data_IF_439623582350
#
_entry.id   IF_439623582350
#
_cell.length_a   1.000
_cell.length_b   1.000
_cell.length_c   1.000
_cell.angle_alpha   90.00
_cell.angle_beta   90.00
_cell.angle_gamma   90.00
#
_symmetry.space_group_name_H-M   'P 1'
#
loop_
_entity.id
_entity.type
_entity.pdbx_description
1 polymer ?
#
# COMPACT_ATOMS: atom_id res chain seq x y z
N UNK A 1 -29.71 -69.27 26.08
CA UNK A 1 -29.10 -67.91 26.32
C UNK A 1 -28.17 -67.17 25.36
N UNK A 2 -29.40 -66.26 24.80
CA UNK A 2 -29.22 -65.90 23.23
C UNK A 2 -30.00 -64.22 22.90
N UNK A 3 -29.83 -63.92 24.15
CA UNK A 3 -30.49 -62.24 24.44
C UNK A 3 -29.07 -60.80 24.47
N UNK A 4 -28.04 -61.28 24.62
CA UNK A 4 -26.99 -60.22 25.14
C UNK A 4 -26.64 -59.90 23.95
N UNK A 5 -26.08 -60.91 22.91
CA UNK A 5 -25.51 -60.15 21.81
C UNK A 5 -26.12 -59.72 20.16
N UNK A 6 -26.86 -58.93 20.71
CA UNK A 6 -27.77 -58.30 19.39
C UNK A 6 -27.80 -56.52 19.98
N UNK A 7 -27.46 -56.35 21.37
CA UNK A 7 -27.38 -55.03 21.75
C UNK A 7 -25.97 -54.54 21.62
N UNK A 8 -24.55 -55.00 21.48
CA UNK A 8 -23.53 -54.91 21.05
C UNK A 8 -23.58 -54.44 19.87
N UNK A 9 -23.99 -54.97 18.89
CA UNK A 9 -23.55 -54.62 17.40
C UNK A 9 -24.70 -53.56 16.84
N UNK A 10 -25.72 -53.21 17.53
CA UNK A 10 -26.68 -52.26 17.67
C UNK A 10 -25.67 -50.65 18.38
N UNK A 11 -25.00 -50.54 19.28
CA UNK A 11 -24.24 -49.48 19.89
C UNK A 11 -23.25 -49.18 18.74
N UNK A 12 -22.56 -50.49 18.00
CA UNK A 12 -21.21 -49.89 17.49
C UNK A 12 -21.55 -49.40 16.19
N UNK A 13 -23.21 -49.37 15.46
CA UNK A 13 -23.48 -48.73 14.07
C UNK A 13 -23.88 -47.83 14.16
N UNK A 14 -24.51 -47.23 15.94
CA UNK A 14 -24.68 -46.47 15.66
C UNK A 14 -23.51 -45.03 16.65
N UNK A 15 -22.12 -45.00 16.71
CA UNK A 15 -21.13 -44.89 17.30
C UNK A 15 -20.57 -44.44 15.53
N UNK A 16 -20.40 -45.46 14.81
CA UNK A 16 -19.94 -45.18 13.40
C UNK A 16 -20.98 -44.24 12.42
N UNK A 17 -22.33 -44.05 12.42
CA UNK A 17 -22.80 -43.12 12.42
C UNK A 17 -22.90 -42.08 12.30
N UNK A 18 -22.62 -41.31 13.86
CA UNK A 18 -22.07 -40.11 14.44
C UNK A 18 -21.07 -39.75 13.83
N UNK A 19 -19.71 -40.76 13.66
CA UNK A 19 -18.66 -40.01 13.44
C UNK A 19 -18.23 -39.73 11.39
N UNK A 20 -19.44 -40.87 10.96
CA UNK A 20 -19.59 -40.74 9.71
C UNK A 20 -20.10 -39.31 9.35
N UNK A 21 -20.84 -38.30 10.01
CA UNK A 21 -21.72 -37.41 9.86
C UNK A 21 -20.93 -36.29 10.40
N UNK A 22 -19.72 -36.68 11.35
CA UNK A 22 -18.60 -35.04 12.63
C UNK A 22 -17.66 -35.13 10.82
N UNK A 23 -17.42 -36.01 10.36
CA UNK A 23 -16.27 -36.46 9.29
C UNK A 23 -16.93 -35.60 8.05
N UNK A 24 -18.10 -35.31 7.89
CA UNK A 24 -18.57 -34.79 5.96
C UNK A 24 -18.63 -33.56 6.05
N UNK A 25 -18.29 -32.40 7.18
CA UNK A 25 -18.75 -31.06 7.73
C UNK A 25 -17.62 -30.08 7.35
N UNK A 26 -16.36 -30.78 7.17
CA UNK A 26 -15.13 -29.42 6.82
C UNK A 26 -14.38 -29.94 5.96
N UNK A 27 -15.23 -30.33 4.78
CA UNK A 27 -14.45 -30.40 3.21
C UNK A 27 -15.41 -29.22 2.63
N UNK A 28 -16.02 -28.15 3.15
CA UNK A 28 -16.56 -27.23 2.06
C UNK A 28 -14.72 -26.25 2.42
N UNK A 29 -13.43 -26.78 1.67
CA UNK A 29 -13.20 -26.00 1.34
C UNK A 29 -13.32 -25.18 0.07
N UNK A 30 -13.86 -24.31 0.35
CA UNK A 30 -14.28 -22.90 -0.91
C UNK A 30 -13.32 -22.85 -1.25
N UNK A 31 -12.97 -23.13 -2.95
CA UNK A 31 -11.83 -23.21 -3.68
C UNK A 31 -11.84 -21.69 -4.14
N UNK A 32 -10.47 -21.22 -3.56
CA UNK A 32 -10.55 -19.34 -3.93
C UNK A 32 -11.04 -19.11 -4.76
N UNK A 33 -12.22 -18.31 -5.43
CA UNK A 33 -12.48 -17.65 -6.52
C UNK A 33 -11.42 -17.21 -7.52
N UNK A 34 -10.59 -17.62 -8.13
CA UNK A 34 -10.18 -17.27 -9.17
C UNK A 34 -10.62 -15.93 -9.73
N UNK A 35 -10.27 -14.82 -9.53
CA UNK A 35 -10.58 -14.08 -9.97
C UNK A 35 -9.89 -13.94 -11.45
N UNK A 36 -10.01 -14.56 -12.03
CA UNK A 36 -9.70 -14.42 -13.46
C UNK A 36 -10.10 -13.00 -13.96
N UNK A 37 -9.88 -11.96 -13.41
CA UNK A 37 -9.30 -10.67 -13.76
C UNK A 37 -8.85 -10.88 -15.61
N UNK A 38 -10.15 -10.25 -16.01
CA UNK A 38 -9.83 -10.28 -17.69
C UNK A 38 -8.75 -9.10 -18.07
N UNK A 39 -7.32 -9.89 -18.36
CA UNK A 39 -6.27 -8.89 -18.16
C UNK A 39 -6.74 -8.07 -19.34
N UNK A 40 -6.37 -6.57 -19.21
CA UNK A 40 -7.20 -5.57 -20.16
C UNK A 40 -6.30 -5.55 -21.17
N UNK A 41 -6.34 -5.22 -22.36
CA UNK A 41 -5.21 -5.28 -23.82
C UNK A 41 -4.22 -4.19 -22.59
N UNK A 42 -4.72 -3.10 -22.12
CA UNK A 42 -3.27 -2.44 -21.10
C UNK A 42 -2.58 -3.51 -20.53
N UNK A 43 -3.16 -4.44 -19.19
CA UNK A 43 -2.29 -4.88 -18.57
C UNK A 43 -1.22 -6.03 -19.42
N UNK A 44 -1.54 -6.46 -20.74
CA UNK A 44 -0.94 -7.56 -21.18
C UNK A 44 0.27 -6.95 -22.07
N UNK A 45 -0.25 -5.67 -22.33
CA UNK A 45 1.28 -4.76 -22.74
C UNK A 45 1.98 -4.41 -22.11
N UNK A 46 2.06 -4.04 -20.82
CA UNK A 46 2.26 -3.49 -19.42
C UNK A 46 3.44 -5.03 -19.44
N UNK A 47 2.43 -6.17 -19.25
CA UNK A 47 3.53 -7.27 -18.55
C UNK A 47 4.62 -7.46 -20.01
N UNK A 48 4.22 -7.29 -21.20
CA UNK A 48 5.02 -7.55 -22.29
C UNK A 48 5.56 -6.36 -22.40
N UNK A 49 5.82 -5.35 -21.66
CA UNK A 49 6.97 -4.61 -21.99
C UNK A 49 8.01 -4.62 -20.44
N UNK A 50 7.89 -5.20 -19.75
CA UNK A 50 8.31 -5.88 -18.35
C UNK A 50 8.93 -7.03 -18.63
N UNK A 51 8.27 -8.00 -19.39
CA UNK A 51 9.06 -9.41 -19.66
C UNK A 51 10.17 -8.92 -21.00
N UNK A 52 10.07 -8.35 -21.85
CA UNK A 52 11.23 -7.00 -22.48
C UNK A 52 12.41 -6.71 -22.37
N UNK A 53 12.06 -5.67 -21.03
CA UNK A 53 12.73 -4.97 -19.85
C UNK A 53 14.28 -6.11 -19.14
N UNK A 54 13.13 -7.65 -18.44
CA UNK A 54 14.10 -8.25 -18.01
C UNK A 54 15.18 -9.14 -18.85
N UNK A 55 14.51 -9.49 -20.37
CA UNK A 55 15.43 -9.31 -21.68
C UNK A 55 16.36 -8.41 -21.74
N UNK A 56 16.72 -6.94 -21.26
CA UNK A 56 17.15 -6.26 -21.81
C UNK A 56 17.05 -5.31 -22.78
N UNK A 57 16.10 -6.13 -23.69
CA UNK A 57 15.20 -5.45 -24.92
C UNK A 57 14.62 -3.91 -24.90
N UNK A 58 15.18 -3.03 -24.40
CA UNK A 58 14.79 -1.83 -23.89
C UNK A 58 13.93 -1.47 -25.43
N UNK A 59 14.21 -1.45 -26.50
CA UNK A 59 13.35 -1.02 -27.68
C UNK A 59 12.16 -1.77 -27.88
N UNK A 60 12.49 -3.00 -27.67
CA UNK A 60 10.65 -3.58 -27.58
C UNK A 60 10.11 -3.65 -26.55
N UNK A 61 10.72 -3.34 -25.35
CA UNK A 61 9.76 -3.00 -23.93
C UNK A 61 9.31 -1.45 -24.26
N UNK A 62 9.89 -0.64 -24.87
CA UNK A 62 9.62 0.90 -24.75
C UNK A 62 8.31 0.66 -25.72
N UNK A 63 8.61 -0.25 -27.22
CA UNK A 63 7.26 -0.29 -28.31
C UNK A 63 5.82 -0.89 -27.13
N UNK A 64 5.84 -1.87 -26.51
CA UNK A 64 4.64 -1.96 -25.79
C UNK A 64 4.24 -1.00 -24.79
N UNK A 65 5.53 -0.91 -24.06
CA UNK A 65 4.63 0.85 -23.08
C UNK A 65 4.15 1.89 -23.91
N UNK A 66 4.39 1.86 -24.94
CA UNK A 66 3.68 2.68 -26.13
C UNK A 66 2.53 2.05 -26.11
N UNK A 67 2.57 1.12 -26.41
CA UNK A 67 0.88 0.19 -26.79
C UNK A 67 -0.02 0.48 -25.52
N UNK A 68 0.44 0.32 -24.44
CA UNK A 68 0.17 0.14 -22.89
C UNK A 68 -0.40 1.98 -23.02
N UNK A 69 0.33 2.53 -23.34
CA UNK A 69 -0.96 3.95 -23.28
C UNK A 69 -1.57 4.27 -24.44
N UNK A 70 -1.25 3.84 -25.87
CA UNK A 70 -2.02 3.90 -26.78
C UNK A 70 -3.45 3.83 -26.21
N UNK A 71 -3.78 2.08 -25.02
CA UNK A 71 -5.08 1.33 -24.68
C UNK A 71 -5.71 2.49 -23.71
N UNK A 72 -4.39 2.99 -22.96
CA UNK A 72 -5.05 4.23 -21.57
C UNK A 72 -4.12 5.53 -22.18
N UNK A 73 -4.49 6.20 -22.56
CA UNK A 73 -4.22 7.76 -22.88
C UNK A 73 -4.25 8.17 -21.32
N UNK A 74 -2.69 9.09 -21.01
CA UNK A 74 -2.51 9.74 -19.97
C UNK A 74 -2.00 9.10 -19.10
N UNK A 75 -2.19 7.53 -19.06
CA UNK A 75 -1.67 6.85 -18.11
C UNK A 75 -0.18 7.08 -17.64
N UNK A 76 0.05 6.98 -16.28
CA UNK A 76 1.26 7.85 -15.68
C UNK A 76 2.34 6.78 -15.24
N UNK A 77 1.72 5.11 -14.94
CA UNK A 77 2.87 4.05 -15.25
C UNK A 77 3.56 3.94 -16.38
N UNK A 78 2.39 3.62 -17.70
CA UNK A 78 3.11 3.28 -18.99
C UNK A 78 3.66 4.54 -19.60
N UNK A 79 3.65 5.81 -18.85
CA UNK A 79 4.23 7.21 -19.49
C UNK A 79 5.83 6.92 -18.54
N UNK A 80 5.78 6.54 -17.55
CA UNK A 80 6.59 6.29 -16.73
C UNK A 80 7.52 5.44 -16.81
N UNK A 81 6.69 3.85 -17.06
CA UNK A 81 7.69 2.78 -17.48
C UNK A 81 8.50 3.20 -18.82
N UNK A 82 8.07 4.15 -20.42
CA UNK A 82 8.55 4.56 -21.28
C UNK A 82 9.66 5.60 -20.68
N UNK A 83 9.93 6.52 -20.40
CA UNK A 83 10.83 7.25 -19.96
C UNK A 83 12.06 6.57 -18.99
N UNK A 84 11.53 5.43 -18.20
CA UNK A 84 12.59 4.44 -17.57
C UNK A 84 13.45 3.79 -19.10
N UNK A 85 12.88 3.61 -19.69
CA UNK A 85 13.11 3.09 -21.33
C UNK A 85 14.26 3.77 -21.78
N UNK A 86 13.92 5.13 -22.33
CA UNK A 86 14.64 6.16 -22.69
C UNK A 86 15.51 6.48 -22.26
N UNK A 87 15.62 6.35 -20.43
CA UNK A 87 16.89 6.68 -19.65
C UNK A 87 17.78 5.30 -20.25
N UNK A 88 17.40 3.83 -20.50
CA UNK A 88 18.26 2.87 -20.50
C UNK A 88 19.15 2.84 -22.03
N UNK A 89 17.89 3.42 -23.02
CA UNK A 89 18.41 3.30 -24.01
C UNK A 89 19.58 4.67 -24.31
N UNK A 90 19.78 5.55 -23.22
CA UNK A 90 20.46 6.89 -23.51
C UNK A 90 21.81 6.61 -22.87
N UNK A 91 22.02 5.69 -22.11
CA UNK A 91 23.05 4.68 -21.27
C UNK A 91 22.85 6.00 -19.83
N UNK A 92 21.93 6.30 -19.25
CA UNK A 92 21.45 6.89 -18.31
C UNK A 92 20.88 6.04 -17.41
N UNK A 93 20.87 5.97 -15.80
CA UNK A 93 20.58 5.26 -14.88
C UNK A 93 18.81 5.78 -14.69
N UNK A 94 17.88 5.40 -14.53
CA UNK A 94 16.60 5.53 -14.50
C UNK A 94 16.40 5.52 -12.89
N UNK A 95 16.20 6.92 -12.21
CA UNK A 95 16.32 7.28 -11.17
C UNK A 95 14.74 8.28 -11.06
N UNK A 96 13.52 7.66 -11.64
CA UNK A 96 12.79 8.61 -11.51
C UNK A 96 11.85 7.81 -10.44
N UNK A 97 11.71 8.22 -9.47
CA UNK A 97 10.89 7.57 -8.33
C UNK A 97 9.83 9.00 -8.77
N UNK A 98 8.34 7.76 -9.25
CA UNK A 98 7.44 8.64 -9.59
C UNK A 98 7.42 9.73 -8.37
N UNK A 99 6.88 10.94 -8.81
CA UNK A 99 6.84 11.71 -7.82
C UNK A 99 5.76 11.28 -6.64
N UNK A 100 5.99 11.34 -5.42
CA UNK A 100 4.66 11.30 -4.74
C UNK A 100 4.06 12.52 -4.45
N UNK A 101 2.88 12.74 -3.96
CA UNK A 101 2.00 14.42 -3.84
C UNK A 101 1.63 14.17 -2.73
N UNK A 102 0.96 15.71 -2.46
CA UNK A 102 0.04 15.68 -1.27
C UNK A 102 -1.52 15.27 -2.02
N UNK A 103 -1.99 14.44 -1.12
CA UNK A 103 -3.52 14.55 -1.45
C UNK A 103 -3.83 15.59 -0.88
N UNK A 104 -3.96 16.80 -1.74
CA UNK A 104 -4.79 18.03 -0.90
C UNK A 104 -6.34 17.57 -1.04
N UNK A 105 -7.11 17.27 -0.04
CA UNK A 105 -8.15 16.89 0.34
C UNK A 105 -8.45 16.12 1.37
N UNK A 106 -7.56 15.65 2.23
CA UNK A 106 -8.40 15.09 3.79
C UNK A 106 -8.78 15.92 4.50
N UNK A 107 -10.07 16.23 4.10
CA UNK A 107 -10.42 17.17 5.66
C UNK A 107 -9.94 16.60 6.97
N UNK A 108 -8.81 17.69 7.49
CA UNK A 108 -8.63 17.98 8.60
C UNK A 108 -10.16 18.57 9.10
N UNK A 109 -11.21 18.17 9.52
CA UNK A 109 -12.10 18.37 10.41
C UNK A 109 -11.64 18.87 11.90
N UNK A 110 -11.35 20.05 11.49
CA UNK A 110 -11.19 21.36 12.58
C UNK A 110 -12.67 21.33 12.60
N UNK A 111 -12.92 20.38 13.96
CA UNK A 111 -13.90 20.55 14.84
C UNK A 111 -13.21 21.46 16.36
N UNK A 112 -14.20 22.67 16.71
CA UNK A 112 -13.16 23.17 17.37
C UNK A 112 -13.27 22.14 18.95
N UNK A 113 -11.38 22.03 18.76
CA UNK A 113 -10.91 21.57 20.34
C UNK A 113 -9.57 22.07 19.97
N UNK A 114 -9.08 22.05 21.05
CA UNK A 114 -6.99 22.24 21.09
C UNK A 114 -6.80 21.33 20.43
N UNK A 115 -6.11 21.69 19.33
CA UNK A 115 -5.28 20.26 18.38
C UNK A 115 -3.97 19.96 19.05
N UNK A 116 -3.36 18.98 19.41
CA UNK A 116 -2.44 18.18 19.30
C UNK A 116 -0.97 18.43 18.80
N UNK A 117 -1.60 18.68 17.26
CA UNK A 117 -0.45 19.15 16.35
C UNK A 117 -0.68 20.85 16.11
N UNK A 118 0.77 21.49 15.75
CA UNK A 118 0.76 22.89 15.83
C UNK A 118 -0.35 23.58 14.55
N UNK A 119 -1.21 24.43 14.32
CA UNK A 119 -2.53 24.81 13.51
C UNK A 119 -1.86 24.87 12.06
N UNK A 120 -0.72 24.75 11.64
CA UNK A 120 -0.32 25.09 10.57
C UNK A 120 0.42 23.78 9.72
N UNK A 121 0.86 23.45 11.02
CA UNK A 121 1.70 21.97 10.57
C UNK A 121 0.44 20.33 10.46
N UNK A 122 0.47 19.73 9.22
CA UNK A 122 -0.24 18.38 9.20
C UNK A 122 0.34 17.50 8.90
N UNK A 123 0.27 16.10 9.27
CA UNK A 123 0.61 15.19 8.98
C UNK A 123 0.51 14.35 7.46
N UNK A 124 1.19 14.14 6.54
CA UNK A 124 1.28 13.67 5.19
C UNK A 124 1.95 12.82 4.59
N UNK A 125 0.74 11.49 4.29
CA UNK A 125 0.67 10.49 4.18
C UNK A 125 1.76 10.39 2.33
N UNK A 126 2.64 9.39 2.81
CA UNK A 126 3.75 9.17 1.26
C UNK A 126 2.58 8.26 0.66
N UNK A 127 1.83 8.65 -0.36
CA UNK A 127 0.62 7.96 -1.21
C UNK A 127 0.93 8.50 -2.94
N UNK A 128 0.62 8.19 -3.64
CA UNK A 128 0.60 8.27 -5.23
C UNK A 128 -0.23 9.44 -5.42
N UNK A 129 0.16 10.77 -5.67
CA UNK A 129 -1.14 11.50 -6.15
C UNK A 129 -1.38 11.47 -7.87
N UNK A 130 -2.98 11.29 -7.80
CA UNK A 130 -3.61 11.27 -9.17
C UNK A 130 -3.45 12.54 -9.76
N UNK A 131 -2.35 13.07 -10.91
CA UNK A 131 -2.65 14.34 -11.52
C UNK A 131 -3.18 15.08 -12.21
N UNK A 132 -3.95 15.70 -11.31
CA UNK A 132 -5.10 16.84 -11.61
C UNK A 132 -5.24 17.62 -10.61
N UNK A 133 -4.73 17.57 -8.97
CA UNK A 133 -5.07 18.28 -8.11
C UNK A 133 -4.43 19.31 -7.74
N UNK A 134 -3.24 19.48 -8.22
CA UNK A 134 -2.31 20.39 -8.67
C UNK A 134 -3.13 22.22 -9.29
N UNK A 135 -4.06 22.69 -8.55
CA UNK A 135 -4.97 23.77 -8.91
C UNK A 135 -6.27 24.07 -8.08
N UNK A 136 -6.77 24.94 -7.61
CA UNK A 136 -7.58 25.34 -7.06
C UNK A 136 -8.73 24.75 -7.09
N UNK A 137 -9.29 24.33 -6.31
CA UNK A 137 -11.23 23.96 -6.67
C UNK A 137 -11.41 22.61 -7.63
N UNK A 138 -11.51 21.47 -7.39
CA UNK A 138 -12.17 20.69 -8.02
C UNK A 138 -12.53 19.17 -6.80
N UNK A 139 -13.34 19.51 -6.09
CA UNK A 139 -13.76 18.35 -5.41
C UNK A 139 -14.83 18.03 -6.26
N UNK A 140 -14.58 17.14 -7.52
CA UNK A 140 -15.44 16.26 -8.25
C UNK A 140 -14.31 15.55 -9.23
N UNK A 141 -15.19 13.86 -8.95
CA UNK A 141 -14.96 12.75 -9.93
C UNK A 141 -13.88 12.80 -11.14
N UNK A 142 -12.60 12.33 -11.10
CA UNK A 142 -11.58 12.13 -11.87
C UNK A 142 -11.10 10.67 -11.38
N UNK A 143 -11.38 9.89 -11.96
CA UNK A 143 -11.11 8.41 -12.09
C UNK A 143 -9.34 8.49 -11.66
N UNK A 144 -8.91 8.22 -10.87
CA UNK A 144 -7.73 7.72 -10.32
C UNK A 144 -7.79 6.40 -9.91
N UNK A 145 -7.16 5.34 -10.40
CA UNK A 145 -7.20 4.22 -9.47
C UNK A 145 -6.62 4.16 -8.61
N UNK A 146 -7.25 3.34 -7.68
CA UNK A 146 -6.35 3.54 -6.35
C UNK A 146 -5.05 2.76 -5.97
N UNK A 147 -4.51 3.68 -5.02
CA UNK A 147 -3.25 2.90 -4.94
C UNK A 147 -2.93 1.43 -4.66
N UNK A 148 -2.62 0.36 -5.52
CA UNK A 148 -2.40 -1.17 -5.47
C UNK A 148 -1.10 -1.77 -4.21
N UNK A 149 -1.30 -2.86 -4.07
CA UNK A 149 -0.49 -3.45 -3.16
C UNK A 149 -0.69 -4.66 -3.43
N UNK A 150 0.69 -5.57 -3.14
CA UNK A 150 1.36 -7.05 -3.54
C UNK A 150 1.49 -7.70 -2.36
N UNK A 151 1.16 -6.75 -0.94
CA UNK A 151 1.65 -7.94 -0.13
C UNK A 151 0.11 -7.45 1.06
N UNK A 152 0.16 -8.39 1.59
CA UNK A 152 -1.58 -8.81 2.43
C UNK A 152 -1.15 -7.84 3.93
N UNK A 153 -0.17 -7.64 4.21
CA UNK A 153 0.53 -6.84 5.11
C UNK A 153 1.52 -5.90 4.78
N UNK A 154 0.45 -4.53 3.87
CA UNK A 154 1.98 -3.34 3.99
C UNK A 154 2.35 -2.48 4.35
N UNK A 155 3.24 -1.97 4.48
CA UNK A 155 3.75 -0.96 5.28
C UNK A 155 3.28 0.53 4.58
N UNK A 156 2.62 1.35 5.17
CA UNK A 156 2.37 2.82 5.19
C UNK A 156 3.64 3.55 5.67
N UNK A 157 3.62 4.91 5.24
CA UNK A 157 4.56 5.86 5.58
C UNK A 157 4.29 7.35 5.78
N UNK A 158 4.29 7.81 6.82
CA UNK A 158 3.86 9.34 7.14
C UNK A 158 5.01 10.16 7.45
N UNK A 159 4.85 11.31 6.70
CA UNK A 159 5.07 12.39 7.75
C UNK A 159 4.26 13.32 8.93
N UNK A 160 5.14 13.14 10.17
CA UNK A 160 4.70 14.05 11.61
C UNK A 160 5.05 14.83 11.70
N UNK A 161 4.74 16.07 11.84
CA UNK A 161 5.15 17.37 12.28
C UNK A 161 5.28 17.61 13.60
N UNK A 162 5.77 17.14 14.56
CA UNK A 162 5.97 17.41 16.46
C UNK A 162 6.86 18.37 16.40
N UNK A 163 6.65 19.34 17.53
CA UNK A 163 7.34 20.08 18.03
C UNK A 163 7.08 20.72 19.53
N UNK A 164 8.02 20.60 19.71
CA UNK A 164 7.62 21.14 21.40
C UNK A 164 6.87 20.27 22.20
N UNK A 165 6.22 20.39 23.29
CA UNK A 165 5.72 19.68 24.23
C UNK A 165 4.33 19.25 23.48
N UNK A 166 3.59 19.79 22.81
CA UNK A 166 2.51 19.82 21.63
C UNK A 166 2.54 18.05 21.14
N UNK A 167 2.63 17.06 21.13
CA UNK A 167 2.47 15.66 21.13
C UNK A 167 0.74 14.90 21.22
N UNK A 168 0.50 13.81 20.23
CA UNK A 168 -0.75 13.34 20.56
C UNK A 168 -0.64 12.74 21.87
N UNK A 169 -1.18 11.91 22.35
CA UNK A 169 -1.49 10.55 23.44
C UNK A 169 -0.71 9.15 22.97
N UNK A 170 -1.36 9.36 21.61
CA UNK A 170 -1.11 7.54 21.06
C UNK A 170 -1.71 8.14 19.27
N UNK A 171 -1.11 7.43 18.45
CA UNK A 171 -1.33 7.17 17.30
C UNK A 171 -2.57 5.95 16.83
N UNK A 172 -3.02 5.77 15.93
CA UNK A 172 -4.41 4.96 15.74
C UNK A 172 -4.23 4.89 14.25
N UNK A 173 -4.32 3.48 13.78
CA UNK A 173 -4.32 3.02 12.59
C UNK A 173 -5.68 2.36 12.25
N UNK A 174 -6.61 2.33 11.27
CA UNK A 174 -7.98 1.96 11.21
C UNK A 174 -8.31 1.62 9.59
N UNK A 175 -8.18 0.30 9.49
CA UNK A 175 -8.43 -0.32 8.18
C UNK A 175 -9.76 -0.90 7.57
N UNK A 176 -10.48 -0.80 6.94
CA UNK A 176 -11.45 -0.96 6.32
C UNK A 176 -11.57 -1.60 5.11
N UNK A 177 -12.46 -2.73 4.95
CA UNK A 177 -13.40 -3.07 3.67
C UNK A 177 -13.94 -2.14 2.81
N UNK A 178 -13.27 -1.94 2.18
CA UNK A 178 -14.78 -0.38 1.22
C UNK A 178 -15.84 -0.70 0.83
N UNK A 179 -16.00 -2.32 0.67
CA UNK A 179 -17.37 -3.06 0.60
C UNK A 179 -18.28 -3.35 1.55
N UNK A 180 -17.09 -3.63 2.74
CA UNK A 180 -18.01 -4.30 3.82
C UNK A 180 -19.07 -3.92 4.67
N UNK A 181 -19.74 -4.61 5.59
CA UNK A 181 -20.58 -4.39 6.54
C UNK A 181 -20.20 -3.75 7.33
N UNK A 182 -18.95 -3.37 7.64
CA UNK A 182 -18.14 -2.70 9.52
C UNK A 182 -17.81 -4.05 9.42
N UNK A 183 -18.03 -4.98 9.75
CA UNK A 183 -17.52 -6.05 10.51
C UNK A 183 -16.04 -6.55 10.19
N UNK A 184 -15.70 -6.15 9.59
CA UNK A 184 -13.92 -6.43 9.49
C UNK A 184 -13.23 -4.80 9.49
N UNK A 185 -12.89 -4.65 10.30
CA UNK A 185 -12.44 -3.29 11.01
C UNK A 185 -10.76 -3.69 11.46
N UNK A 186 -9.68 -3.54 10.73
CA UNK A 186 -8.33 -3.79 11.69
C UNK A 186 -8.16 -2.72 12.31
N UNK A 187 -7.80 -2.22 13.83
CA UNK A 187 -7.19 -1.40 14.04
C UNK A 187 -5.60 -1.80 14.89
N UNK A 188 -5.32 -0.82 15.11
CA UNK A 188 -3.57 -0.48 15.16
C UNK A 188 -3.37 0.88 16.48
N UNK A 189 -2.91 0.66 17.86
CA UNK A 189 -2.36 1.95 18.18
C UNK A 189 -0.61 1.60 18.44
N UNK A 190 -0.41 2.91 18.34
CA UNK A 190 1.47 2.98 18.53
C UNK A 190 1.60 4.03 19.25
N UNK A 191 2.74 4.35 20.27
CA UNK A 191 3.15 4.72 20.81
C UNK A 191 3.46 6.07 20.54
N UNK A 192 3.63 7.68 21.00
CA UNK A 192 3.74 8.67 20.72
C UNK A 192 5.23 9.33 19.99
N UNK A 193 5.00 10.28 19.37
CA UNK A 193 6.55 10.42 19.17
C UNK A 193 7.04 11.78 19.45
N UNK A 194 8.24 12.22 19.58
CA UNK A 194 8.70 13.86 20.00
C UNK A 194 9.39 14.19 19.11
N UNK A 195 9.35 13.87 17.89
CA UNK A 195 10.58 14.21 17.01
C UNK A 195 9.25 14.31 15.35
N UNK A 196 9.73 15.46 14.90
CA UNK A 196 9.10 15.63 13.38
C UNK A 196 10.12 14.52 12.62
N UNK A 197 9.47 14.22 12.04
CA UNK A 197 10.24 13.15 10.54
C UNK A 197 9.23 11.90 9.76
N UNK A 198 9.64 11.29 9.05
CA UNK A 198 8.52 10.14 8.63
C UNK A 198 8.90 8.72 9.10
N UNK A 199 7.96 8.23 9.10
CA UNK A 199 7.44 7.10 10.34
C UNK A 199 7.06 6.35 9.32
N UNK A 200 7.15 4.86 9.04
CA UNK A 200 7.15 3.35 8.66
C UNK A 200 6.09 3.08 10.02
N UNK A 201 4.99 2.46 9.35
CA UNK A 201 3.55 1.80 9.94
C UNK A 201 3.55 0.73 9.95
N UNK A 202 3.75 -0.21 9.91
CA UNK A 202 3.07 -1.94 9.75
C UNK A 202 2.52 -1.90 9.42
N UNK A 203 1.66 -2.70 9.06
CA UNK A 203 0.30 -2.96 8.77
C UNK A 203 0.35 -4.44 10.01
N UNK A 204 -1.28 -4.24 10.71
CA UNK A 204 -0.95 -5.35 12.10
C UNK A 204 -1.29 -6.24 11.77
N UNK A 205 -2.07 -7.41 12.54
CA UNK A 205 -2.31 -8.80 12.57
C UNK A 205 -3.40 -8.85 11.26
N UNK A 206 -4.06 -9.81 10.79
CA UNK A 206 -4.52 -10.41 9.53
C UNK A 206 -4.28 -10.09 8.48
N UNK A 207 -4.89 -10.13 7.22
CA UNK A 207 -4.48 -9.36 6.18
C UNK A 207 -5.38 -9.28 5.04
N UNK A 208 -5.01 -8.28 4.17
CA UNK A 208 -5.56 -7.67 2.84
C UNK A 208 -5.48 -8.90 1.77
N UNK A 209 -6.99 -8.72 1.42
CA UNK A 209 -7.25 -10.20 0.88
C UNK A 209 -7.20 -9.83 -1.10
N UNK A 210 -6.67 -10.37 -1.56
CA UNK A 210 -6.44 -10.22 -3.44
C UNK A 210 -7.87 -9.81 -3.36
N UNK A 211 -7.69 -8.28 -4.64
CA UNK A 211 -9.40 -8.02 -5.39
C UNK A 211 -10.12 -6.96 -4.49
N UNK A 212 -9.71 -7.09 -2.94
CA UNK A 212 -10.32 -6.30 -2.34
C UNK A 212 -9.64 -4.68 -2.08
N UNK A 213 -10.53 -3.78 -2.12
CA UNK A 213 -9.75 -2.32 -1.75
C UNK A 213 -10.16 -1.88 -0.14
N UNK A 214 -9.32 -1.23 0.44
CA UNK A 214 -9.79 -1.11 1.43
C UNK A 214 -9.68 0.75 2.34
N UNK A 215 -10.62 1.16 2.85
CA UNK A 215 -9.92 2.41 3.35
C UNK A 215 -8.92 2.10 4.52
N UNK A 216 -8.30 3.07 5.05
CA UNK A 216 -7.61 3.86 5.65
C UNK A 216 -7.57 4.97 6.36
N UNK A 217 -7.53 5.34 7.97
CA UNK A 217 -7.65 6.52 8.57
C UNK A 217 -6.60 6.27 9.45
N UNK A 218 -5.71 7.46 9.53
CA UNK A 218 -4.46 7.62 10.33
C UNK A 218 -4.76 8.63 11.31
N UNK A 219 -4.64 8.50 12.66
CA UNK A 219 -5.06 9.57 13.05
C UNK A 219 -4.12 9.89 14.79
N UNK A 220 -3.88 10.96 15.01
CA UNK A 220 -3.14 11.35 16.07
C UNK A 220 -4.15 11.88 16.72
N UNK A 221 -3.91 11.51 18.27
CA UNK A 221 -5.21 11.54 19.34
C UNK A 221 -4.84 12.27 19.96
N UNK A 222 -5.55 13.42 19.97
CA UNK A 222 -4.96 14.43 21.30
C UNK A 222 -5.92 14.60 22.50
N UNK A 223 -6.68 13.80 22.32
CA UNK A 223 -7.96 13.57 24.13
C UNK A 223 -8.07 12.19 23.90
N UNK A 224 -8.06 11.95 25.30
CA UNK A 224 -8.53 10.19 26.37
C UNK A 224 -9.95 10.07 25.53
N UNK A 225 -10.51 11.35 25.72
CA UNK A 225 -12.06 11.43 26.23
C UNK A 225 -12.96 11.51 25.06
N UNK A 226 -12.47 12.37 23.75
CA UNK A 226 -12.96 12.79 22.91
C UNK A 226 -12.12 12.98 21.68
N UNK A 227 -12.49 11.34 20.51
CA UNK A 227 -11.59 11.20 19.66
C UNK A 227 -11.80 12.22 18.57
N UNK A 228 -12.74 12.80 18.53
CA UNK A 228 -13.70 14.07 17.40
C UNK A 228 -12.65 15.40 17.41
N UNK A 229 -11.78 15.45 18.35
CA UNK A 229 -10.60 16.41 18.53
C UNK A 229 -9.07 15.65 18.06
N UNK A 230 -9.31 14.22 17.20
CA UNK A 230 -8.23 14.17 16.63
C UNK A 230 -7.98 14.20 15.20
N UNK A 231 -6.64 14.01 14.88
CA UNK A 231 -5.91 14.83 13.58
C UNK A 231 -5.93 13.80 12.68
N UNK A 232 -6.84 13.07 11.44
CA UNK A 232 -7.16 12.01 10.66
C UNK A 232 -6.58 12.68 9.54
N UNK A 233 -5.09 11.37 9.13
CA UNK A 233 -5.65 11.25 7.09
C UNK A 233 -5.50 10.42 7.11
N UNK A 234 -6.28 10.08 5.52
CA UNK A 234 -7.45 8.89 4.85
C UNK A 234 -6.62 8.99 3.77
N UNK A 235 -7.00 7.68 3.31
CA UNK A 235 -7.01 7.12 2.32
C UNK A 235 -7.33 5.67 1.70
N UNK A 236 -7.01 5.45 0.49
CA UNK A 236 -7.07 3.79 0.06
C UNK A 236 -6.29 2.63 -0.86
N UNK A 237 -6.54 1.96 -0.56
CA UNK A 237 -5.28 0.98 -1.00
C UNK A 237 -6.33 -0.59 -1.43
N UNK A 238 -5.33 -1.04 -2.47
CA UNK A 238 -5.81 -2.51 -3.54
C UNK A 238 -5.07 -3.41 -3.28
N UNK A 239 -5.85 -4.36 -2.48
CA UNK A 239 -4.42 -5.42 -2.66
C UNK A 239 -4.53 -6.27 -4.34
N UNK A 240 -3.53 -6.37 -4.62
CA UNK A 240 -4.04 -6.92 -6.35
C UNK A 240 -2.88 -7.92 -5.98
N UNK A 241 -2.70 -8.56 -7.35
CA UNK A 241 -1.48 -9.62 -7.92
C UNK A 241 -0.85 -9.09 -8.31
N UNK A 242 0.70 -9.39 -8.35
CA UNK A 242 1.43 -8.38 -8.93
C UNK A 242 1.96 -8.96 -10.78
N UNK A 243 1.89 -8.22 -11.34
CA UNK A 243 1.95 -8.08 -12.71
C UNK A 243 3.29 -9.24 -12.70
N UNK A 244 2.75 -10.49 -13.43
CA UNK A 244 3.70 -11.55 -13.84
C UNK A 244 5.26 -11.36 -14.29
N UNK A 245 4.90 -10.11 -15.75
CA UNK A 245 6.31 -9.56 -16.30
C UNK A 245 7.08 -8.86 -15.38
N UNK A 246 6.06 -7.74 -14.48
CA UNK A 246 6.66 -7.32 -13.36
C UNK A 246 7.49 -8.37 -12.54
N UNK A 247 6.74 -9.25 -11.97
CA UNK A 247 7.23 -10.40 -11.16
C UNK A 247 8.72 -10.72 -11.58
N UNK A 248 8.38 -11.24 -13.05
CA UNK A 248 10.49 -11.75 -13.89
C UNK A 248 10.84 -10.72 -14.00
N UNK A 249 10.54 -9.24 -13.83
CA UNK A 249 12.04 -8.63 -13.72
C UNK A 249 12.53 -8.46 -12.50
N UNK A 250 11.75 -8.06 -11.42
CA UNK A 250 12.28 -7.99 -10.21
C UNK A 250 13.03 -8.92 -9.15
N UNK A 251 12.50 -9.99 -10.46
CA UNK A 251 13.39 -11.30 -9.51
C UNK A 251 15.13 -11.27 -9.77
N UNK A 252 15.53 -10.56 -10.86
CA UNK A 252 16.73 -9.85 -11.25
C UNK A 252 17.18 -8.63 -10.77
N UNK A 253 16.35 -7.92 -10.30
CA UNK A 253 16.55 -6.53 -10.10
C UNK A 253 16.77 -6.06 -8.82
N UNK A 254 17.50 -5.41 -8.03
CA UNK A 254 18.34 -5.11 -6.57
C UNK A 254 18.06 -3.62 -6.71
N UNK A 255 18.51 -2.97 -5.58
CA UNK A 255 18.96 -1.59 -5.13
C UNK A 255 18.27 -0.82 -5.31
N UNK A 256 18.78 0.53 -6.19
CA UNK A 256 17.70 1.60 -6.54
C UNK A 256 16.51 0.96 -7.51
N UNK A 257 17.29 0.45 -8.34
CA UNK A 257 16.22 -0.32 -9.69
C UNK A 257 14.99 -0.92 -9.35
N UNK A 258 15.16 -1.77 -8.19
CA UNK A 258 14.10 -2.35 -7.49
C UNK A 258 12.72 -1.40 -7.00
N UNK A 259 13.66 -0.19 -6.37
CA UNK A 259 12.37 0.58 -5.48
C UNK A 259 11.47 1.66 -7.10
N UNK A 260 12.54 2.02 -8.52
CA UNK A 260 11.90 2.41 -9.58
C UNK A 260 11.19 1.48 -10.03
N UNK A 261 10.90 0.35 -10.27
CA UNK A 261 10.38 -0.44 -10.96
C UNK A 261 9.10 -0.68 -10.36
N UNK A 262 9.02 -1.06 -8.30
CA UNK A 262 7.83 -0.75 -7.87
C UNK A 262 7.47 0.92 -8.02
N UNK A 263 7.83 2.00 -7.82
CA UNK A 263 7.18 3.13 -7.95
C UNK A 263 6.32 3.87 -9.51
N UNK A 264 7.40 3.10 -10.37
CA UNK A 264 7.14 3.46 -11.74
C UNK A 264 5.70 2.40 -12.15
N UNK A 265 5.47 1.44 -11.44
CA UNK A 265 4.14 0.30 -11.67
C UNK A 265 2.91 0.56 -10.53
N UNK A 266 3.26 1.89 -10.18
CA UNK A 266 1.93 1.69 -9.31
C UNK A 266 2.23 1.13 -7.97
N UNK A 267 2.98 0.56 -7.25
CA UNK A 267 3.25 0.09 -6.36
C UNK A 267 4.26 0.80 -5.21
N UNK A 268 3.89 1.94 -4.69
CA UNK A 268 4.26 2.77 -4.12
C UNK A 268 4.99 2.01 -2.45
N UNK A 269 3.97 1.89 -2.00
CA UNK A 269 4.32 1.22 -0.50
C UNK A 269 5.66 0.28 -0.82
N UNK A 270 4.96 -0.55 -1.94
CA UNK A 270 6.58 -1.55 -2.10
C UNK A 270 7.58 -0.61 -2.53
N UNK A 271 7.60 0.24 -3.00
CA UNK A 271 8.66 1.13 -3.45
C UNK A 271 9.33 1.80 -2.48
N UNK A 272 8.82 2.05 -1.25
CA UNK A 272 9.02 3.18 -0.04
C UNK A 272 9.91 1.52 1.21
N UNK A 273 8.81 0.98 1.31
CA UNK A 273 9.43 -0.75 2.40
C UNK A 273 10.89 -1.18 1.50
N UNK A 274 11.12 -0.98 0.31
CA UNK A 274 12.29 -1.56 -0.40
C UNK A 274 13.59 -0.37 -0.41
N UNK A 275 13.27 0.94 -0.57
CA UNK A 275 14.18 2.37 -0.40
C UNK A 275 14.36 2.10 1.48
N UNK A 276 13.41 2.20 2.26
CA UNK A 276 13.81 1.91 3.99
C UNK A 276 14.81 0.73 4.58
N UNK A 277 15.08 -0.15 3.25
CA UNK A 277 15.57 -1.18 3.78
C UNK A 277 16.93 -1.20 2.78
N UNK A 278 17.14 -0.38 2.21
CA UNK A 278 18.59 0.15 1.19
C UNK A 278 19.75 0.20 2.28
N UNK A 279 20.96 0.27 2.26
CA UNK A 279 22.12 0.97 2.86
C UNK A 279 22.17 2.26 2.49
N UNK A 280 22.47 3.27 4.06
CA UNK A 280 22.46 4.35 4.04
C UNK A 280 23.82 4.45 2.92
N UNK A 281 23.90 5.71 1.51
CA UNK A 281 24.41 6.25 0.72
C UNK A 281 23.86 7.50 0.27
N UNK A 282 25.15 7.82 -0.36
CA UNK A 282 24.45 9.25 -0.95
C UNK A 282 23.27 8.98 -2.04
N UNK A 283 23.65 7.67 -3.42
CA UNK A 283 22.45 7.46 -4.18
C UNK A 283 21.18 7.35 -3.33
N UNK A 284 20.93 6.48 -2.24
CA UNK A 284 19.38 6.47 -1.73
C UNK A 284 19.24 7.39 -0.54
N UNK A 285 20.01 8.10 0.01
CA UNK A 285 19.28 9.55 0.76
C UNK A 285 19.20 10.68 -0.05
N UNK A 286 20.06 10.82 -1.81
CA UNK A 286 19.27 11.46 -2.82
C UNK A 286 18.04 11.07 -3.43
N UNK A 287 17.66 9.80 -3.43
CA UNK A 287 16.77 9.13 -3.48
C UNK A 287 15.52 9.17 -2.81
N UNK A 288 15.72 9.04 -1.67
CA UNK A 288 14.59 9.62 -0.44
C UNK A 288 14.30 11.35 -0.11
N UNK A 289 15.59 12.00 -0.37
CA UNK A 289 15.03 13.55 -0.60
C UNK A 289 14.47 14.05 -1.59
N UNK A 290 14.64 13.32 -2.78
CA UNK A 290 13.65 13.06 -3.67
C UNK A 290 12.76 13.00 -3.83
N UNK A 291 12.11 12.07 -3.33
CA UNK A 291 10.57 11.52 -3.25
C UNK A 291 10.17 12.37 -1.93
N UNK A 292 10.76 13.20 -0.63
CA UNK A 292 10.23 13.83 -0.05
C UNK A 292 9.62 15.31 -0.68
N UNK A 293 10.49 15.75 -1.13
CA UNK A 293 10.58 17.28 -2.21
C UNK A 293 9.36 16.71 -2.84
N UNK A 294 8.63 16.17 -3.64
CA UNK A 294 7.63 15.90 -4.27
C UNK A 294 7.02 15.37 -3.68
N UNK A 295 6.32 15.25 -2.25
CA UNK A 295 5.53 15.01 -1.56
C UNK A 295 5.59 16.72 -1.06
N UNK A 296 6.23 17.91 -1.21
CA UNK A 296 6.17 19.31 -0.53
C UNK A 296 6.76 19.18 0.87
N UNK A 297 7.49 18.07 1.04
CA UNK A 297 7.79 18.15 2.50
C UNK A 297 9.07 18.92 2.51
N UNK A 298 9.29 19.90 3.56
CA UNK A 298 10.10 20.73 3.23
C UNK A 298 11.31 20.67 4.65
N UNK A 299 10.76 20.08 5.65
CA UNK A 299 11.67 19.43 7.23
C UNK A 299 13.24 18.91 6.84
N UNK A 300 14.06 19.45 6.66
CA UNK A 300 15.38 19.16 6.81
C UNK A 300 15.89 18.15 7.80
N UNK A 301 15.46 18.20 8.73
CA UNK A 301 15.29 17.19 9.65
C UNK A 301 14.92 15.73 9.19
N UNK A 302 13.43 15.69 8.68
CA UNK A 302 12.72 14.76 8.40
C UNK A 302 13.47 14.59 6.67
N UNK A 303 14.00 15.12 5.71
CA UNK A 303 14.68 14.99 4.54
C UNK A 303 16.04 14.26 4.64
N UNK A 304 16.78 14.00 6.05
CA UNK A 304 18.18 13.84 6.01
C UNK A 304 18.12 12.64 7.19
N UNK A 305 16.73 12.47 7.76
CA UNK A 305 16.60 11.52 8.39
C UNK A 305 16.26 9.89 7.21
N UNK A 306 17.38 9.21 6.90
CA UNK A 306 17.23 8.00 6.41
C UNK A 306 17.84 6.62 6.87
N UNK A 307 17.55 5.83 7.36
CA UNK A 307 16.19 5.31 7.00
C UNK A 307 14.81 5.95 7.82
N UNK A 308 13.27 5.93 7.83
CA UNK A 308 12.21 6.32 7.71
C UNK A 308 12.45 5.18 9.57
N UNK A 309 12.13 6.08 10.77
CA UNK A 309 12.22 5.32 11.87
C UNK A 309 10.32 4.17 11.73
N UNK A 310 10.99 2.92 11.91
CA UNK A 310 9.59 2.62 12.91
C UNK A 310 8.59 2.71 13.82
N UNK A 311 7.08 2.97 13.14
CA UNK A 311 6.65 3.25 14.67
C UNK A 311 6.53 2.11 15.53
N UNK A 312 5.90 2.81 16.93
CA UNK A 312 6.43 1.42 17.75
C UNK A 312 4.56 1.14 18.10
N UNK A 313 4.05 0.22 17.84
CA UNK A 313 3.04 -0.73 18.41
C UNK A 313 2.91 -0.52 20.05
N UNK A 314 1.63 -0.02 20.48
CA UNK A 314 1.70 0.01 22.16
C UNK A 314 1.41 -1.51 22.66
#
# INVERSE_FOLDING_TARGET
>A
MTKHRWWLLILWLSVLLVFASVILRQASAEKPAVYLTQTSGYDQYMAQGYAATSRRDYRRARGFFLQALQVRPGDVYATAAIRNMDAYLSQKRPLNIVAVGTVRGTKAGARRGESCLEKDKRMIPLVPTPKGSGGSGSETGGGGEAPKTTEARPSFFFYIPVEGDKKPRWFQLTIKDSQGSGKNVVKQVYKPVSKSGVYQVDYPSGGLEVGKEYTWTFSAVCDRNDFSKSIDIEGQIQRTQLNPGLQDLLRNTQGLEKVTWYASSGYLQEALRELSQLPRNNETTSAWRELLQSANITDTAAINAFPPVKLQPR
#
